data_IF_479150109036
#
_entry.id   IF_479150109036
#
_cell.length_a   1.000
_cell.length_b   1.000
_cell.length_c   1.000
_cell.angle_alpha   90.00
_cell.angle_beta   90.00
_cell.angle_gamma   90.00
#
_symmetry.space_group_name_H-M   'P 1'
#
loop_
_entity.id
_entity.type
_entity.pdbx_description
1 polymer ?
#
# COMPACT_ATOMS: atom_id res chain seq x y z
N UNK A 1 10.22 1.86 13.52
CA UNK A 1 9.08 2.14 13.37
C UNK A 1 9.02 2.48 11.37
N UNK A 2 7.47 2.11 11.14
CA UNK A 2 7.57 2.59 9.77
C UNK A 2 6.84 3.33 9.33
N UNK A 3 7.01 3.16 7.58
CA UNK A 3 5.94 4.13 6.88
C UNK A 3 4.43 4.46 7.67
N UNK A 4 3.62 3.71 8.28
CA UNK A 4 2.57 3.87 8.53
C UNK A 4 2.48 4.68 10.00
N UNK A 5 3.38 5.23 10.52
CA UNK A 5 3.51 5.49 11.67
C UNK A 5 4.98 6.72 11.77
N UNK A 6 5.74 6.89 10.87
CA UNK A 6 6.49 8.13 10.58
C UNK A 6 6.85 8.70 9.37
N UNK A 7 5.89 8.26 7.92
CA UNK A 7 5.71 8.83 6.80
C UNK A 7 4.75 9.59 6.80
N UNK A 8 4.30 10.14 5.50
CA UNK A 8 3.36 10.84 4.94
C UNK A 8 2.23 9.67 3.94
N UNK A 9 1.08 10.41 3.71
CA UNK A 9 0.44 9.46 2.78
C UNK A 9 0.87 9.12 1.41
N UNK A 10 2.08 10.21 0.78
CA UNK A 10 2.73 10.37 -0.50
C UNK A 10 3.62 8.91 -0.46
N UNK A 11 4.51 9.05 0.48
CA UNK A 11 5.65 7.67 0.73
C UNK A 11 4.73 6.52 1.06
N UNK A 12 3.52 6.47 1.49
CA UNK A 12 2.60 4.94 1.67
C UNK A 12 2.26 4.97 -0.01
N UNK A 13 1.45 5.75 -0.71
CA UNK A 13 1.12 5.71 -2.28
C UNK A 13 2.29 5.07 -2.95
N UNK A 14 3.00 5.49 -2.16
CA UNK A 14 4.60 5.36 -3.14
C UNK A 14 5.29 3.28 -3.25
N UNK A 15 4.98 3.35 -1.58
CA UNK A 15 5.48 2.34 -1.38
C UNK A 15 4.58 1.00 -1.99
N UNK A 16 3.10 1.67 -1.98
CA UNK A 16 1.85 0.17 -2.06
C UNK A 16 2.45 -0.07 -4.08
N UNK A 17 2.45 1.36 -4.39
CA UNK A 17 2.64 1.03 -6.18
C UNK A 17 4.20 0.06 -6.01
N UNK A 18 5.12 0.14 -5.09
CA UNK A 18 6.23 -0.88 -4.95
C UNK A 18 5.68 -2.35 -5.09
N UNK A 19 5.36 -2.30 -3.98
CA UNK A 19 4.65 -4.08 -3.66
C UNK A 19 3.76 -4.35 -4.75
N UNK A 20 3.23 -3.44 -5.76
CA UNK A 20 2.45 -4.28 -6.66
C UNK A 20 3.17 -4.54 -7.66
N UNK A 21 4.30 -3.28 -8.19
CA UNK A 21 5.19 -3.66 -9.54
C UNK A 21 5.98 -4.74 -8.87
N UNK A 22 6.13 -5.24 -7.87
CA UNK A 22 7.28 -6.43 -7.29
C UNK A 22 6.31 -7.94 -7.43
N UNK A 23 5.30 -7.62 -7.06
CA UNK A 23 4.71 -8.93 -6.80
C UNK A 23 3.21 -9.23 -7.35
N UNK A 24 2.45 -8.57 -7.93
CA UNK A 24 1.17 -8.47 -8.53
C UNK A 24 1.14 -8.73 -10.00
N UNK A 25 2.29 -8.84 -11.05
CA UNK A 25 1.83 -8.97 -12.42
C UNK A 25 1.16 -9.82 -12.78
N UNK A 26 0.66 -10.76 -12.55
CA UNK A 26 -0.37 -11.91 -12.55
C UNK A 26 -1.27 -12.22 -11.47
N UNK A 27 -1.64 -11.02 -11.07
CA UNK A 27 -3.22 -11.68 -9.52
C UNK A 27 -2.69 -11.82 -9.11
N UNK A 28 -3.41 -12.28 -8.17
CA UNK A 28 -3.41 -13.09 -6.68
C UNK A 28 -3.15 -12.53 -5.49
N UNK A 29 -2.15 -11.59 -6.11
CA UNK A 29 -1.41 -10.61 -5.14
C UNK A 29 -2.03 -9.72 -3.57
N UNK A 30 -2.04 -10.37 -2.26
CA UNK A 30 -3.18 -9.30 -1.23
C UNK A 30 -1.95 -8.74 -0.70
N UNK A 31 -2.28 -7.33 -0.88
CA UNK A 31 -1.29 -5.97 0.24
C UNK A 31 -1.96 -6.17 1.13
N UNK A 32 -0.92 -6.48 2.19
CA UNK A 32 -1.49 -6.69 3.69
C UNK A 32 -0.06 -5.75 4.25
N UNK A 33 -0.11 -5.49 6.06
CA UNK A 33 0.72 -4.76 6.89
C UNK A 33 1.85 -5.86 7.02
N UNK A 34 3.03 -5.55 7.16
CA UNK A 34 4.11 -6.86 8.03
C UNK A 34 3.62 -7.29 9.02
N UNK A 35 2.80 -6.55 9.96
CA UNK A 35 2.31 -6.74 11.45
C UNK A 35 0.91 -6.58 11.81
N UNK A 36 -0.10 -5.78 12.73
CA UNK A 36 -0.82 -5.37 13.01
C UNK A 36 -0.54 -4.02 13.03
N UNK A 37 -1.60 -3.32 12.79
CA UNK A 37 -2.60 -2.02 12.78
C UNK A 37 -2.56 -1.24 14.13
N UNK A 38 -1.51 -0.44 14.49
CA UNK A 38 -1.88 -0.12 16.07
C UNK A 38 -2.43 1.07 16.20
N UNK A 39 -2.97 1.92 17.21
CA UNK A 39 -3.35 3.24 17.96
C UNK A 39 -2.45 4.17 17.06
N UNK A 40 -0.71 4.27 17.43
CA UNK A 40 -0.36 4.93 16.99
C UNK A 40 0.32 5.44 15.52
N UNK A 41 -0.38 4.25 14.65
CA UNK A 41 -0.33 4.66 13.42
C UNK A 41 -1.58 6.01 12.76
N UNK A 42 -0.54 6.23 12.20
CA UNK A 42 -1.38 7.61 11.43
C UNK A 42 -2.46 7.24 10.37
N UNK A 43 -3.55 7.75 10.41
CA UNK A 43 -5.01 7.33 9.92
C UNK A 43 -5.04 7.85 8.77
N UNK A 44 -4.26 9.00 8.30
CA UNK A 44 -4.07 9.08 6.96
C UNK A 44 -3.41 8.16 6.23
N UNK A 45 -2.39 7.79 6.78
CA UNK A 45 -1.28 6.65 6.19
C UNK A 45 -2.00 5.24 6.07
N UNK A 46 -2.94 4.49 7.29
CA UNK A 46 -3.73 3.86 6.80
C UNK A 46 -4.82 3.69 5.50
N UNK A 47 -5.12 5.04 5.54
CA UNK A 47 -6.18 5.46 4.57
C UNK A 47 -5.61 4.96 3.11
N UNK A 48 -4.31 6.12 2.99
CA UNK A 48 -3.69 5.72 1.93
C UNK A 48 -3.00 4.35 1.19
N UNK A 49 -2.84 3.73 2.31
CA UNK A 49 -2.53 2.16 2.01
C UNK A 49 -3.87 1.72 1.44
N UNK A 50 -4.85 1.28 1.68
CA UNK A 50 -6.21 1.38 1.40
C UNK A 50 -6.44 1.56 -0.07
N UNK A 51 -6.57 2.75 -0.14
CA UNK A 51 -6.58 3.75 -1.51
C UNK A 51 -6.47 3.45 -2.33
N UNK A 52 -4.59 3.58 -2.09
CA UNK A 52 -3.58 3.13 -3.23
C UNK A 52 -3.87 1.93 -3.81
N UNK A 53 -4.08 1.04 -2.83
CA UNK A 53 -4.55 -0.96 -3.11
C UNK A 53 -5.78 -0.95 -4.11
N UNK A 54 -6.59 -0.41 -3.37
CA UNK A 54 -8.08 -0.46 -4.65
C UNK A 54 -8.05 0.07 -5.82
N UNK A 55 -6.88 1.22 -5.85
CA UNK A 55 -6.59 2.21 -7.25
C UNK A 55 -5.27 1.58 -8.28
N UNK A 56 -4.98 0.97 -7.61
CA UNK A 56 -3.71 1.26 -8.12
C UNK A 56 -3.38 -0.65 -8.66
N UNK A 57 -3.94 -1.87 -7.43
CA UNK A 57 -4.05 -3.18 -7.50
C UNK A 57 -5.49 -3.57 -8.28
N UNK A 58 -5.48 -3.03 -9.53
CA UNK A 58 -6.76 -3.37 -10.60
C UNK A 58 -5.99 -4.22 -11.80
N UNK A 59 -6.25 -5.18 -12.04
CA UNK A 59 -6.39 -6.30 -12.76
C UNK A 59 -7.02 -6.26 -13.72
N UNK A 60 -6.13 -6.55 -15.27
CA UNK A 60 -4.60 -6.56 -15.03
C UNK A 60 -4.21 -5.63 -14.88
N UNK A 61 -3.05 -5.25 -14.29
CA UNK A 61 -2.17 -3.76 -13.70
C UNK A 61 -2.22 -3.06 -14.61
N UNK A 62 -2.69 -1.85 -15.12
CA UNK A 62 -2.30 -0.88 -15.95
C UNK A 62 -1.04 -0.68 -15.82
N UNK A 63 -0.63 -0.84 -17.46
CA UNK A 63 0.78 -0.64 -17.51
C UNK A 63 1.16 0.83 -16.76
N UNK A 64 2.53 1.30 -16.69
CA UNK A 64 3.05 2.41 -15.62
C UNK A 64 3.16 3.54 -17.23
#
# INVERSE_FOLDING_TARGET
MGLLQLGNPHEVVEAVKECLRAAAHGGGYVLSTSNVIQKEHKKENVLAMIKAAKKYGVYPLRDK
#
